data_IF_274897454948
#
_entry.id   IF_274897454948
#
_cell.length_a   1.000
_cell.length_b   1.000
_cell.length_c   1.000
_cell.angle_alpha   90.00
_cell.angle_beta   90.00
_cell.angle_gamma   90.00
#
_symmetry.space_group_name_H-M   'P 1'
#
loop_
_entity.id
_entity.type
_entity.pdbx_description
1 polymer ?
#
# COMPACT_ATOMS: atom_id res chain seq x y z
N UNK A 1 4.11 35.82 -20.70
CA UNK A 1 4.71 34.51 -20.50
C UNK A 1 6.53 33.83 -20.22
N UNK A 2 6.66 34.00 -21.41
CA UNK A 2 8.33 33.70 -21.13
C UNK A 2 9.21 34.79 -19.98
N UNK A 3 8.92 35.63 -19.86
CA UNK A 3 9.62 37.02 -18.81
C UNK A 3 9.19 36.50 -17.72
N UNK A 4 7.79 36.46 -17.37
CA UNK A 4 7.82 36.17 -15.76
C UNK A 4 8.14 34.92 -15.40
N UNK A 5 8.58 33.82 -16.26
CA UNK A 5 9.11 32.38 -16.34
C UNK A 5 10.69 32.20 -15.78
N UNK A 6 11.15 33.63 -16.25
CA UNK A 6 12.70 33.81 -16.12
C UNK A 6 12.69 34.74 -14.91
N UNK A 7 11.72 35.50 -14.56
CA UNK A 7 11.97 35.75 -13.24
C UNK A 7 11.92 35.03 -12.50
N UNK A 8 10.73 34.40 -12.36
CA UNK A 8 10.76 33.04 -11.26
C UNK A 8 12.40 32.35 -10.99
N UNK A 9 12.39 31.77 -12.59
CA UNK A 9 13.68 31.34 -12.51
C UNK A 9 14.84 31.92 -11.67
N UNK A 10 14.95 33.49 -11.82
CA UNK A 10 16.13 33.82 -11.43
C UNK A 10 16.46 34.34 -9.69
N UNK A 11 14.94 34.34 -9.43
CA UNK A 11 14.31 34.42 -7.05
C UNK A 11 14.65 33.25 -7.13
N UNK A 12 14.38 31.87 -7.53
CA UNK A 12 14.91 30.44 -7.48
C UNK A 12 16.15 29.76 -7.55
N UNK A 13 17.23 30.80 -7.73
CA UNK A 13 18.59 30.53 -7.99
C UNK A 13 19.14 30.32 -9.38
N UNK A 14 18.35 30.41 -10.75
CA UNK A 14 18.66 30.11 -12.12
C UNK A 14 18.81 29.20 -13.04
N UNK A 15 18.87 28.76 -14.10
CA UNK A 15 18.88 27.59 -14.80
C UNK A 15 19.88 26.52 -14.18
N UNK A 16 21.04 27.13 -13.79
CA UNK A 16 22.25 26.76 -13.35
C UNK A 16 21.63 25.85 -12.04
N UNK A 17 21.04 26.33 -11.04
CA UNK A 17 20.46 25.72 -9.96
C UNK A 17 19.54 24.64 -10.16
N UNK A 18 18.31 25.22 -11.33
CA UNK A 18 17.57 24.02 -11.98
C UNK A 18 17.87 22.86 -12.55
N UNK A 19 19.24 22.83 -13.52
CA UNK A 19 19.97 22.04 -13.68
C UNK A 19 20.32 21.27 -12.78
N UNK A 20 21.75 21.34 -11.82
CA UNK A 20 22.51 21.30 -10.85
C UNK A 20 20.76 19.85 -9.88
N UNK A 21 20.02 20.44 -9.95
CA UNK A 21 18.82 19.49 -9.34
C UNK A 21 18.09 18.43 -10.46
N UNK A 22 18.17 18.80 -11.82
CA UNK A 22 18.18 18.11 -12.29
C UNK A 22 18.66 16.92 -13.27
N UNK A 23 20.08 17.31 -12.93
CA UNK A 23 21.12 15.86 -13.04
C UNK A 23 21.09 15.25 -11.66
N UNK A 24 20.39 16.20 -10.49
CA UNK A 24 20.50 15.46 -8.90
C UNK A 24 18.95 14.25 -9.08
N UNK A 25 18.24 14.60 -10.00
CA UNK A 25 17.29 14.01 -10.69
C UNK A 25 17.29 12.90 -11.72
N UNK A 26 18.11 12.93 -12.61
CA UNK A 26 18.59 12.26 -13.54
C UNK A 26 19.57 10.99 -13.19
N UNK A 27 20.24 11.75 -12.14
CA UNK A 27 21.34 10.67 -11.33
C UNK A 27 20.30 9.55 -10.29
N UNK A 28 18.79 9.96 -10.88
CA UNK A 28 17.65 9.17 -10.05
C UNK A 28 17.20 7.74 -11.04
N UNK A 29 17.87 7.15 -12.21
CA UNK A 29 17.21 6.28 -12.66
C UNK A 29 18.20 5.24 -12.23
N UNK A 30 17.29 4.22 -11.76
CA UNK A 30 17.23 2.78 -10.69
C UNK A 30 16.84 3.20 -9.05
N UNK A 31 16.24 3.84 -8.84
CA UNK A 31 15.39 4.16 -7.38
C UNK A 31 16.58 4.65 -6.77
N UNK A 32 17.30 5.34 -6.93
CA UNK A 32 18.93 5.95 -5.83
C UNK A 32 18.47 6.92 -4.83
N UNK A 33 17.55 6.93 -4.16
CA UNK A 33 17.55 8.08 -3.16
C UNK A 33 18.76 7.99 -2.00
N UNK A 34 19.81 7.49 -2.20
CA UNK A 34 20.80 7.95 -0.83
C UNK A 34 21.70 9.55 -1.06
N UNK A 35 21.66 9.80 -2.31
CA UNK A 35 22.27 11.25 -2.38
C UNK A 35 21.74 12.54 -1.90
N UNK A 36 20.32 11.80 -1.85
CA UNK A 36 18.84 13.27 -1.35
C UNK A 36 18.89 12.84 0.31
N UNK A 37 19.46 12.01 0.70
CA UNK A 37 19.38 11.93 2.70
C UNK A 37 20.29 12.85 2.71
N UNK A 38 20.85 13.51 2.61
CA UNK A 38 22.26 14.42 3.01
C UNK A 38 21.37 16.08 3.36
N UNK A 39 20.89 16.31 2.62
CA UNK A 39 20.07 17.83 2.70
C UNK A 39 19.21 17.24 4.09
N UNK A 40 18.06 16.27 4.27
CA UNK A 40 17.48 16.48 4.97
C UNK A 40 18.41 15.94 6.71
N UNK A 41 19.46 15.29 6.47
CA UNK A 41 20.18 15.06 7.49
C UNK A 41 21.09 16.22 7.80
N UNK A 42 21.49 16.70 6.96
CA UNK A 42 22.28 18.02 7.59
C UNK A 42 21.01 19.05 8.28
N UNK A 43 19.89 19.29 8.23
CA UNK A 43 19.20 20.17 9.71
C UNK A 43 19.41 19.24 10.96
N UNK A 44 19.25 18.20 11.14
CA UNK A 44 19.33 17.60 12.19
C UNK A 44 20.32 17.19 12.87
N UNK A 45 21.28 17.47 12.21
CA UNK A 45 22.35 16.75 12.39
C UNK A 45 23.27 16.84 14.04
N UNK A 46 23.18 18.21 14.49
CA UNK A 46 23.43 19.07 15.90
C UNK A 46 22.84 18.22 16.51
N UNK A 47 21.26 17.80 16.73
CA UNK A 47 19.95 17.26 17.57
C UNK A 47 20.28 15.76 17.97
N UNK A 48 20.63 14.98 16.34
CA UNK A 48 21.17 13.59 16.74
C UNK A 48 22.27 13.20 17.27
N UNK A 49 23.61 13.99 16.97
CA UNK A 49 24.94 14.03 18.33
C UNK A 49 24.83 13.91 19.65
N UNK A 50 23.63 15.62 19.62
CA UNK A 50 23.54 15.52 21.34
C UNK A 50 22.95 14.39 22.09
N UNK A 51 22.29 13.65 21.18
CA UNK A 51 21.32 12.55 21.83
C UNK A 51 22.30 11.65 21.73
N UNK A 52 22.89 11.10 20.73
CA UNK A 52 23.91 9.73 21.02
C UNK A 52 24.61 10.20 22.12
N UNK A 53 25.31 11.54 22.56
CA UNK A 53 25.70 12.00 23.86
C UNK A 53 25.56 11.29 25.09
N UNK A 54 23.63 11.47 25.23
CA UNK A 54 23.06 11.12 26.58
C UNK A 54 22.75 9.63 26.46
N UNK A 55 22.76 8.72 25.25
CA UNK A 55 22.55 7.37 25.09
C UNK A 55 23.69 6.32 25.06
N UNK A 56 23.51 5.42 26.38
CA UNK A 56 24.32 4.60 26.68
C UNK A 56 23.95 3.56 25.54
N UNK A 57 24.73 3.51 24.17
CA UNK A 57 24.19 2.12 23.61
C UNK A 57 25.42 0.94 23.47
N UNK A 58 24.61 -0.04 23.50
CA UNK A 58 25.11 -1.37 23.70
C UNK A 58 24.23 -2.47 22.50
N UNK A 59 25.40 -3.52 22.18
CA UNK A 59 24.75 -4.62 21.53
C UNK A 59 24.56 -5.93 21.85
N UNK A 60 23.29 -5.86 21.45
CA UNK A 60 22.76 -7.16 21.97
C UNK A 60 23.23 -8.54 20.86
N UNK A 61 23.84 -8.27 19.28
CA UNK A 61 24.53 -9.16 18.69
C UNK A 61 26.01 -9.03 19.12
N UNK A 62 26.74 -10.40 18.68
CA UNK A 62 27.79 -10.78 18.47
C UNK A 62 28.72 -9.84 17.14
N UNK A 63 27.78 -9.22 16.67
CA UNK A 63 28.57 -8.09 15.10
C UNK A 63 28.77 -6.65 15.85
N UNK A 64 29.84 -6.32 16.00
CA UNK A 64 29.89 -4.96 16.82
C UNK A 64 30.25 -3.61 15.74
N UNK A 65 30.15 -4.29 14.43
CA UNK A 65 31.08 -3.43 13.66
C UNK A 65 30.00 -1.71 13.31
N UNK A 66 29.05 -1.88 13.48
CA UNK A 66 27.79 -1.21 13.66
C UNK A 66 28.09 0.02 14.55
N UNK A 67 28.45 -0.55 16.52
CA UNK A 67 28.91 0.50 16.74
C UNK A 67 30.25 0.85 16.76
N UNK A 68 31.22 0.09 16.59
CA UNK A 68 32.86 0.20 16.04
C UNK A 68 32.58 1.94 14.84
N UNK A 69 32.06 1.67 13.79
CA UNK A 69 31.84 2.45 13.03
C UNK A 69 30.83 3.94 13.58
N UNK A 70 29.97 3.65 14.13
CA UNK A 70 29.51 4.71 15.63
C UNK A 70 30.32 5.50 16.18
N UNK A 71 31.16 5.05 16.30
CA UNK A 71 32.41 5.21 17.37
C UNK A 71 33.50 6.50 16.44
N UNK A 72 33.55 6.08 15.23
CA UNK A 72 34.72 6.73 14.33
C UNK A 72 33.88 8.13 13.63
N UNK A 73 32.45 7.48 13.70
CA UNK A 73 31.61 9.12 12.97
C UNK A 73 31.70 10.13 14.34
N UNK A 74 31.43 9.59 15.47
CA UNK A 74 31.83 10.51 16.42
C UNK A 74 33.06 11.34 16.71
N UNK A 75 34.22 10.29 16.39
CA UNK A 75 35.36 11.10 16.82
C UNK A 75 35.37 12.02 15.78
N UNK A 76 35.14 11.95 14.23
CA UNK A 76 35.43 12.67 13.34
C UNK A 76 34.19 14.08 12.74
N UNK A 77 33.13 13.63 13.79
CA UNK A 77 32.02 14.81 14.08
C UNK A 77 32.29 16.14 13.55
N UNK A 78 33.47 16.83 14.09
CA UNK A 78 33.80 18.13 13.61
C UNK A 78 34.92 18.23 12.57
N UNK A 79 35.49 17.14 11.78
CA UNK A 79 36.15 17.13 10.92
C UNK A 79 35.98 17.59 9.66
N UNK A 80 36.72 18.86 8.63
CA UNK A 80 36.69 19.37 7.64
C UNK A 80 36.82 18.66 6.67
N UNK A 81 37.39 17.24 6.98
CA UNK A 81 38.29 16.39 5.70
C UNK A 81 36.49 15.84 5.28
N UNK A 82 36.57 15.68 3.88
CA UNK A 82 35.62 15.13 3.10
C UNK A 82 35.28 13.63 3.22
N UNK A 83 36.94 13.11 3.05
CA UNK A 83 37.24 11.59 2.52
C UNK A 83 38.05 11.36 4.05
N UNK A 84 37.31 9.91 4.48
CA UNK A 84 37.88 8.99 6.14
C UNK A 84 38.98 8.07 5.00
N UNK A 85 39.87 7.43 5.84
CA UNK A 85 40.53 6.30 5.58
C UNK A 85 39.58 5.01 5.66
N UNK A 86 39.75 3.70 4.39
CA UNK A 86 38.70 2.98 4.45
C UNK A 86 38.98 2.06 5.91
N UNK A 87 39.28 2.40 6.61
CA UNK A 87 39.73 1.56 8.07
C UNK A 87 38.56 1.39 8.60
N UNK A 88 37.40 1.07 8.16
CA UNK A 88 35.87 0.80 8.89
C UNK A 88 35.77 0.28 8.23
N UNK A 89 34.94 -1.22 8.69
CA UNK A 89 33.91 -1.95 8.35
C UNK A 89 33.15 -1.73 8.23
N UNK A 90 32.09 -1.51 7.20
CA UNK A 90 30.91 -1.27 6.76
C UNK A 90 30.53 -2.81 5.96
N UNK A 91 30.11 -3.87 6.59
CA UNK A 91 29.79 -5.01 6.35
C UNK A 91 28.51 -5.64 6.93
N UNK A 92 28.40 -4.43 7.77
CA UNK A 92 26.85 -5.02 8.39
C UNK A 92 26.05 -3.77 7.55
N UNK A 93 26.26 -3.11 6.38
CA UNK A 93 25.37 -2.15 5.20
C UNK A 93 25.19 -2.75 3.95
N UNK A 94 24.47 -2.62 3.35
CA UNK A 94 23.93 -3.45 2.01
C UNK A 94 25.07 -3.25 0.99
N UNK A 95 25.13 -3.93 0.14
CA UNK A 95 26.01 -3.96 -1.49
C UNK A 95 25.52 -2.18 -1.80
N UNK A 96 24.62 -1.57 -2.05
CA UNK A 96 23.93 -0.48 -2.34
C UNK A 96 24.48 0.72 -1.46
N UNK A 97 24.84 0.70 0.02
CA UNK A 97 25.04 1.46 1.20
C UNK A 97 27.04 1.46 0.96
N UNK A 98 27.31 -0.15 0.55
CA UNK A 98 28.54 -0.08 0.95
C UNK A 98 29.49 0.67 -0.55
N UNK A 99 28.86 0.45 -1.76
CA UNK A 99 28.88 1.39 -2.80
C UNK A 99 28.70 2.94 -2.73
N UNK A 100 27.87 3.37 -2.17
CA UNK A 100 27.92 4.81 -2.00
C UNK A 100 28.63 5.51 -0.85
N UNK A 101 29.22 4.77 -0.20
CA UNK A 101 29.97 5.06 1.11
C UNK A 101 31.42 4.65 0.66
N UNK A 102 31.99 4.21 -0.57
CA UNK A 102 33.23 4.33 -1.16
C UNK A 102 33.40 5.19 -1.88
N UNK A 103 34.14 5.73 -1.50
CA UNK A 103 35.43 6.46 -3.03
C UNK A 103 36.24 6.15 -3.60
N UNK A 104 36.30 5.99 -5.03
CA UNK A 104 37.69 5.89 -5.48
C UNK A 104 38.29 6.85 -5.68
N UNK A 105 39.42 7.38 -5.56
CA UNK A 105 40.97 8.31 -5.55
C UNK A 105 41.85 8.10 -5.82
N UNK A 106 42.24 8.17 -7.31
CA UNK A 106 43.75 7.73 -7.93
C UNK A 106 44.42 6.16 -7.06
N UNK A 107 43.27 4.98 -7.15
CA UNK A 107 43.74 3.95 -6.99
C UNK A 107 43.73 3.86 -5.17
N UNK A 108 43.01 4.59 -4.63
CA UNK A 108 43.04 4.45 -2.97
C UNK A 108 41.45 4.81 -2.56
N UNK A 109 41.44 3.42 -2.16
CA UNK A 109 39.88 3.71 -1.84
C UNK A 109 39.70 4.09 -0.49
N UNK A 110 38.52 5.50 -0.10
CA UNK A 110 38.36 6.13 0.74
C UNK A 110 36.52 5.60 1.06
N UNK A 111 36.49 6.25 2.38
CA UNK A 111 35.01 6.18 3.03
C UNK A 111 34.67 7.72 2.64
N UNK A 112 34.04 8.33 1.89
CA UNK A 112 32.83 9.72 2.15
C UNK A 112 32.92 10.05 3.67
N UNK A 113 32.81 11.01 4.35
CA UNK A 113 31.96 11.49 5.82
C UNK A 113 30.77 11.13 5.77
N UNK A 114 30.28 11.90 4.42
CA UNK A 114 28.56 12.16 4.55
C UNK A 114 27.91 11.10 4.48
N UNK A 115 28.80 10.21 3.66
CA UNK A 115 27.79 9.15 3.26
C UNK A 115 27.67 8.09 4.45
N UNK A 116 29.24 8.36 4.90
CA UNK A 116 29.19 7.36 6.63
C UNK A 116 28.27 7.68 7.54
N UNK A 117 28.43 8.54 7.88
CA UNK A 117 27.87 9.41 8.62
C UNK A 117 26.05 8.79 8.52
N UNK A 118 25.55 9.48 7.29
CA UNK A 118 23.97 8.68 6.85
C UNK A 118 24.29 7.28 6.70
N UNK A 119 24.72 6.14 6.42
CA UNK A 119 24.85 5.01 6.29
C UNK A 119 24.72 4.53 8.19
N UNK A 120 25.69 5.12 9.22
CA UNK A 120 25.57 4.25 10.28
C UNK A 120 24.08 5.48 10.94
N UNK A 121 23.90 6.23 10.92
CA UNK A 121 22.71 6.17 11.35
C UNK A 121 21.02 6.00 10.83
N UNK A 122 21.37 5.27 9.80
CA UNK A 122 20.84 4.73 9.43
C UNK A 122 20.12 3.70 9.68
N UNK A 123 21.47 2.86 9.72
CA UNK A 123 21.76 1.28 10.36
C UNK A 123 21.39 1.12 11.90
N UNK A 124 21.78 2.36 12.21
CA UNK A 124 21.81 2.61 14.04
C UNK A 124 20.31 2.39 14.82
N UNK A 125 19.13 3.57 13.64
CA UNK A 125 17.84 3.64 13.90
C UNK A 125 17.47 2.17 13.67
N UNK A 126 17.87 1.14 12.34
CA UNK A 126 16.62 -0.24 12.06
C UNK A 126 17.69 -0.51 13.52
N UNK A 127 18.70 -0.69 13.37
CA UNK A 127 19.22 -1.69 15.00
C UNK A 127 18.56 -1.18 16.62
N UNK A 128 18.25 0.09 16.76
CA UNK A 128 17.31 0.18 17.68
C UNK A 128 15.82 -0.27 17.71
N UNK A 129 15.36 -0.34 16.19
CA UNK A 129 14.02 -0.71 15.96
C UNK A 129 14.12 -2.18 15.84
N UNK A 130 14.63 -3.08 15.25
CA UNK A 130 15.04 -4.51 15.83
C UNK A 130 15.43 -4.91 16.67
N UNK A 131 15.72 -4.54 18.26
CA UNK A 131 16.68 -5.08 18.78
C UNK A 131 18.38 -4.86 19.04
N UNK A 132 18.85 -4.96 17.86
CA UNK A 132 19.95 -5.37 17.65
C UNK A 132 21.16 -4.48 18.42
N UNK A 133 21.04 -3.23 18.25
CA UNK A 133 21.48 -2.15 19.00
C UNK A 133 20.27 -1.64 20.65
N UNK A 134 20.59 -1.82 21.60
CA UNK A 134 19.71 -1.29 22.88
C UNK A 134 20.75 0.11 23.76
N UNK A 135 19.76 0.51 24.34
CA UNK A 135 20.35 1.77 25.63
C UNK A 135 20.09 1.37 26.14
N UNK A 136 21.45 1.38 27.64
CA UNK A 136 21.10 1.25 29.03
C UNK A 136 19.92 2.02 29.31
N UNK A 137 19.30 1.58 30.46
CA UNK A 137 18.23 2.18 31.33
C UNK A 137 17.07 2.83 30.48
N UNK A 138 17.03 2.30 28.98
CA UNK A 138 16.16 3.33 28.39
C UNK A 138 14.56 1.99 28.42
N UNK A 139 13.80 2.57 28.93
CA UNK A 139 12.17 1.38 28.58
C UNK A 139 11.81 1.18 27.14
N UNK A 140 11.88 2.32 26.24
CA UNK A 140 11.36 1.54 24.74
C UNK A 140 12.27 0.94 24.09
N UNK A 141 13.70 1.01 24.23
CA UNK A 141 15.27 0.11 23.84
C UNK A 141 15.82 -0.52 24.49
N UNK A 142 15.49 -0.86 25.38
CA UNK A 142 16.16 -2.13 26.61
C UNK A 142 16.89 -3.00 26.17
N UNK A 143 17.74 -3.99 26.96
CA UNK A 143 18.27 -5.21 26.37
C UNK A 143 16.74 -6.07 26.92
N UNK A 144 16.41 -6.60 25.10
CA UNK A 144 15.21 -7.88 25.43
C UNK A 144 15.71 -8.54 25.80
N UNK A 145 17.29 -9.67 26.18
CA UNK A 145 17.60 -10.46 26.90
C UNK A 145 17.46 -10.64 27.93
N UNK A 146 17.63 -9.26 28.63
CA UNK A 146 17.38 -9.36 29.91
C UNK A 146 15.85 -9.10 30.49
N UNK A 147 14.90 -9.70 29.61
CA UNK A 147 13.45 -9.63 29.99
C UNK A 147 13.38 -11.22 29.43
N UNK A 148 13.02 -12.54 30.79
CA UNK A 148 12.62 -13.46 30.15
C UNK A 148 11.57 -13.84 28.77
N UNK A 149 12.93 -14.14 28.31
CA UNK A 149 12.23 -15.25 26.66
C UNK A 149 11.41 -16.67 27.32
N UNK A 150 9.74 -16.43 27.28
CA UNK A 150 9.27 -18.00 26.86
C UNK A 150 8.85 -17.63 25.67
N UNK A 151 9.57 -18.62 24.92
CA UNK A 151 8.93 -19.10 23.62
C UNK A 151 7.70 -20.07 23.72
N UNK A 152 6.15 -19.71 23.59
CA UNK A 152 5.39 -20.08 24.30
C UNK A 152 4.68 -20.42 25.77
N UNK A 153 3.40 -19.62 26.32
CA UNK A 153 2.03 -20.07 27.26
C UNK A 153 3.03 -19.71 28.26
N UNK A 154 4.01 -18.50 28.63
CA UNK A 154 4.08 -18.15 29.82
C UNK A 154 3.96 -16.28 30.31
N UNK A 155 2.60 -15.64 29.35
CA UNK A 155 2.06 -14.44 29.74
C UNK A 155 0.97 -15.01 30.91
N UNK A 156 0.99 -14.62 31.84
CA UNK A 156 -0.24 -14.22 32.69
C UNK A 156 -1.14 -13.76 32.03
N UNK A 157 -2.73 -14.38 31.88
CA UNK A 157 -3.52 -14.20 30.94
C UNK A 157 -3.60 -13.44 29.42
N UNK A 158 -2.58 -14.65 29.09
CA UNK A 158 -2.29 -14.16 27.57
C UNK A 158 -3.73 -13.82 26.64
N UNK A 159 -4.69 -14.42 27.04
CA UNK A 159 -6.52 -14.27 26.32
C UNK A 159 -6.12 -12.64 26.36
N UNK A 160 -6.71 -12.31 27.67
CA UNK A 160 -7.14 -10.80 27.87
C UNK A 160 -5.83 -9.70 27.23
N UNK A 161 -4.71 -10.24 27.10
CA UNK A 161 -3.48 -9.16 26.98
C UNK A 161 -3.80 -9.07 25.22
N UNK A 162 -4.01 -10.18 24.57
CA UNK A 162 -4.49 -10.43 23.09
C UNK A 162 -5.78 -9.68 22.94
N UNK A 163 -6.59 -9.79 23.80
CA UNK A 163 -7.93 -9.12 23.34
C UNK A 163 -7.85 -7.21 23.30
N UNK A 164 -6.85 -7.14 24.29
CA UNK A 164 -6.62 -5.47 24.75
C UNK A 164 -5.47 -5.05 23.31
N UNK A 165 -4.43 -6.09 22.55
CA UNK A 165 -4.14 -5.67 21.65
C UNK A 165 -5.16 -5.68 20.08
N UNK A 166 -5.90 -6.49 20.04
CA UNK A 166 -6.85 -6.42 18.95
C UNK A 166 -7.42 -5.29 19.23
N UNK A 167 -8.13 -4.86 20.62
CA UNK A 167 -9.37 -4.11 20.76
C UNK A 167 -8.40 -2.49 20.19
N UNK A 168 -6.89 -2.85 20.98
CA UNK A 168 -6.27 -1.13 21.35
C UNK A 168 -5.69 -0.88 19.75
N UNK A 169 -5.47 -1.69 18.57
CA UNK A 169 -4.76 -1.78 17.66
C UNK A 169 -6.43 -1.54 16.17
N UNK A 170 -7.16 -2.14 16.47
CA UNK A 170 -8.18 -2.59 15.75
C UNK A 170 -9.24 -0.99 16.01
N UNK A 171 -9.62 -0.46 16.97
CA UNK A 171 -9.78 0.79 16.98
C UNK A 171 -9.24 2.31 17.38
N UNK A 172 -8.04 1.58 16.93
CA UNK A 172 -6.92 2.67 16.45
C UNK A 172 -6.66 4.05 17.43
N UNK A 173 -6.56 3.27 18.33
CA UNK A 173 -5.99 3.66 19.60
C UNK A 173 -4.40 3.68 20.19
N UNK A 174 -3.90 2.71 19.49
CA UNK A 174 -2.43 2.19 19.74
C UNK A 174 -2.11 1.80 20.95
N UNK A 175 -0.55 1.15 20.89
CA UNK A 175 -0.41 0.92 22.60
C UNK A 175 -0.46 1.81 23.71
N UNK A 176 -0.01 2.86 23.22
CA UNK A 176 0.18 4.47 24.33
C UNK A 176 -1.56 4.13 24.90
N UNK A 177 -2.02 4.91 24.58
CA UNK A 177 -3.42 5.14 24.57
C UNK A 177 -4.46 3.52 25.61
N UNK A 178 -4.13 2.41 24.75
CA UNK A 178 -4.80 1.45 25.12
C UNK A 178 -4.43 1.39 26.53
N UNK A 179 -2.92 1.02 27.11
CA UNK A 179 -2.06 0.79 28.29
C UNK A 179 -2.90 1.51 29.47
N UNK A 180 -3.24 3.09 28.70
CA UNK A 180 -3.62 4.07 30.01
C UNK A 180 -4.92 3.82 30.06
N UNK A 181 -5.65 3.03 29.66
CA UNK A 181 -7.00 2.71 29.60
C UNK A 181 -7.48 1.48 30.16
N UNK A 182 -6.46 0.42 30.39
CA UNK A 182 -6.06 -1.02 30.44
C UNK A 182 -5.83 -0.70 32.00
N UNK A 183 -5.98 -2.31 32.60
CA UNK A 183 -5.64 -2.17 34.13
C UNK A 183 -4.09 -2.60 34.32
N UNK A 184 -3.98 -2.49 35.66
CA UNK A 184 -1.95 -1.99 35.88
C UNK A 184 -1.53 -3.35 35.45
N UNK A 185 -1.96 -4.83 35.23
CA UNK A 185 -1.11 -5.56 34.76
C UNK A 185 -1.03 -5.41 33.06
N UNK A 186 -1.74 -4.31 32.36
CA UNK A 186 -1.26 -4.20 30.70
C UNK A 186 -0.82 -3.34 30.40
N UNK A 187 0.45 -3.30 30.44
CA UNK A 187 1.61 -2.16 29.93
C UNK A 187 1.66 -1.79 28.47
N UNK A 188 2.19 -0.69 28.35
CA UNK A 188 2.41 -0.46 26.78
C UNK A 188 3.44 -0.97 25.89
N UNK A 189 4.37 -2.01 26.73
CA UNK A 189 5.74 -2.69 26.39
C UNK A 189 4.99 -4.23 25.77
N UNK A 190 4.56 -4.51 26.90
CA UNK A 190 3.56 -6.03 26.76
C UNK A 190 2.58 -5.57 25.53
N UNK A 191 2.28 -4.79 25.15
CA UNK A 191 1.06 -4.69 24.27
C UNK A 191 1.57 -4.83 22.94
N UNK A 192 3.03 -3.58 22.91
CA UNK A 192 3.92 -3.82 21.62
C UNK A 192 4.74 -4.86 21.12
N UNK A 193 4.90 -5.64 22.14
CA UNK A 193 5.57 -7.07 21.97
C UNK A 193 4.48 -8.22 21.80
N UNK A 194 3.54 -8.00 22.14
CA UNK A 194 2.68 -9.24 21.51
C UNK A 194 1.73 -8.60 20.10
N UNK A 195 2.05 -7.73 19.59
CA UNK A 195 2.10 -7.13 18.63
C UNK A 195 2.46 -7.44 17.60
N UNK A 196 4.05 -7.33 17.52
CA UNK A 196 5.25 -7.73 17.05
C UNK A 196 5.82 -8.82 16.71
N UNK A 197 4.46 -10.04 17.81
CA UNK A 197 6.04 -11.24 17.52
C UNK A 197 4.10 -11.97 17.73
N UNK A 198 3.24 -11.73 17.99
CA UNK A 198 1.87 -13.00 17.51
C UNK A 198 1.17 -12.69 17.04
N UNK A 199 1.06 -11.25 17.03
CA UNK A 199 0.15 -10.88 15.52
C UNK A 199 0.67 -10.39 14.38
N UNK A 200 0.21 -11.34 13.20
CA UNK A 200 0.69 -11.38 11.84
C UNK A 200 -0.50 -11.14 10.54
N UNK A 201 0.01 -10.60 9.60
CA UNK A 201 -0.90 -10.41 8.85
C UNK A 201 -1.72 -11.76 8.63
N UNK A 202 -0.90 -12.96 8.40
CA UNK A 202 -1.23 -14.12 7.83
C UNK A 202 -2.40 -14.79 9.19
N UNK A 203 -2.18 -14.45 10.51
CA UNK A 203 -2.90 -15.04 11.47
C UNK A 203 -4.34 -14.14 11.42
N UNK A 204 -4.13 -12.92 11.22
CA UNK A 204 -5.69 -12.08 11.08
C UNK A 204 -6.32 -12.30 10.30
N UNK A 205 -5.66 -12.91 8.96
CA UNK A 205 -6.07 -13.54 7.77
C UNK A 205 -7.14 -14.58 8.16
N UNK A 206 -6.18 -15.71 8.91
CA UNK A 206 -6.94 -16.87 9.52
C UNK A 206 -8.06 -16.60 10.56
N UNK A 207 -7.61 -15.73 11.15
CA UNK A 207 -9.11 -15.46 12.20
C UNK A 207 -10.12 -15.08 11.90
N UNK A 208 -9.90 -13.55 10.46
CA UNK A 208 -11.54 -13.39 9.87
C UNK A 208 -11.78 -14.29 8.91
N UNK A 209 -11.12 -15.54 8.32
CA UNK A 209 -11.60 -16.31 7.82
C UNK A 209 -12.52 -17.63 8.82
N UNK A 210 -12.40 -17.81 9.39
CA UNK A 210 -13.26 -18.25 10.89
C UNK A 210 -13.75 -17.41 10.99
N UNK A 211 -14.29 -16.19 11.39
CA UNK A 211 -15.30 -15.42 11.60
C UNK A 211 -16.46 -15.26 10.65
N UNK A 212 -15.78 -14.76 8.92
CA UNK A 212 -16.48 -15.52 8.17
C UNK A 212 -17.42 -16.65 8.01
N UNK A 213 -16.74 -17.78 8.26
CA UNK A 213 -17.12 -18.87 8.12
C UNK A 213 -18.39 -19.21 9.12
N UNK A 214 -17.95 -18.75 10.73
CA UNK A 214 -18.96 -19.15 11.55
C UNK A 214 -19.93 -17.91 11.42
N UNK A 215 -19.79 -16.49 10.43
CA UNK A 215 -21.01 -15.73 9.86
C UNK A 215 -21.82 -16.10 8.83
N UNK A 216 -21.34 -17.02 7.89
CA UNK A 216 -22.16 -17.38 6.89
C UNK A 216 -23.15 -18.51 7.22
N UNK A 217 -22.54 -19.01 8.15
CA UNK A 217 -24.24 -20.62 8.91
C UNK A 217 -25.15 -19.70 9.48
N UNK A 218 -25.13 -18.42 9.91
CA UNK A 218 -26.64 -17.89 10.44
C UNK A 218 -27.00 -17.46 8.81
N UNK A 219 -28.58 -17.28 8.85
CA UNK A 219 -29.60 -17.36 8.78
C UNK A 219 -29.95 -15.63 8.12
N UNK A 220 -30.10 -15.03 9.26
CA UNK A 220 -29.95 -13.59 9.42
C UNK A 220 -29.21 -12.96 8.25
N UNK A 221 -27.98 -12.94 8.08
CA UNK A 221 -27.24 -12.16 7.20
C UNK A 221 -28.09 -12.45 5.54
N UNK A 222 -28.71 -13.50 5.14
CA UNK A 222 -29.34 -13.81 3.95
C UNK A 222 -30.70 -13.02 3.76
N UNK A 223 -30.92 -12.29 4.83
CA UNK A 223 -32.21 -10.91 4.69
C UNK A 223 -31.86 -10.12 4.29
N UNK A 224 -30.44 -9.18 4.30
CA UNK A 224 -29.70 -8.40 4.15
C UNK A 224 -29.38 -8.41 2.84
N UNK A 225 -28.80 -9.63 2.41
CA UNK A 225 -27.92 -9.77 1.16
C UNK A 225 -28.29 -11.08 0.47
N UNK A 226 -26.91 -11.17 -0.61
CA UNK A 226 -26.57 -12.62 -1.24
C UNK A 226 -25.55 -12.97 -0.93
N UNK A 227 -24.88 -13.79 -0.60
CA UNK A 227 -23.20 -14.40 -0.93
C UNK A 227 -22.14 -14.13 -2.01
N UNK A 228 -23.45 -14.57 -2.67
CA UNK A 228 -22.81 -14.51 -4.73
C UNK A 228 -22.18 -12.78 -4.88
N UNK A 229 -22.35 -11.89 -3.84
CA UNK A 229 -22.31 -10.52 -4.26
C UNK A 229 -21.66 -9.48 -3.38
N UNK A 230 -20.31 -8.92 -3.94
CA UNK A 230 -19.41 -8.10 -3.01
C UNK A 230 -19.50 -6.58 -3.48
N UNK A 231 -19.11 -6.13 -3.18
CA UNK A 231 -18.71 -4.34 -3.41
C UNK A 231 -17.26 -3.88 -2.71
N UNK A 232 -17.01 -3.11 -3.85
CA UNK A 232 -15.73 -3.37 -4.13
C UNK A 232 -15.71 -1.57 -3.33
N UNK A 233 -14.69 -0.84 -2.21
CA UNK A 233 -14.56 -0.32 -1.90
C UNK A 233 -12.89 0.42 -1.55
N UNK A 234 -12.81 1.91 -1.85
CA UNK A 234 -11.69 2.40 -1.63
C UNK A 234 -11.60 3.66 -0.50
N UNK A 235 -11.08 2.95 0.83
CA UNK A 235 -11.25 4.71 1.63
C UNK A 235 -9.80 5.22 1.88
N UNK A 236 -9.67 6.42 1.89
CA UNK A 236 -8.55 7.15 2.16
C UNK A 236 -7.87 7.25 3.43
N UNK A 237 -7.26 6.35 4.18
CA UNK A 237 -6.68 6.68 5.07
C UNK A 237 -5.47 7.59 5.09
N UNK A 238 -5.32 8.65 6.45
CA UNK A 238 -4.57 9.55 6.62
C UNK A 238 -3.33 8.72 7.11
N UNK A 239 -1.71 8.96 6.70
CA UNK A 239 -0.77 8.25 7.50
C UNK A 239 -0.07 10.04 7.65
N UNK A 240 0.73 8.97 8.97
CA UNK A 240 1.75 10.10 9.65
C UNK A 240 2.61 10.69 8.17
N UNK A 241 2.44 12.01 7.73
CA UNK A 241 3.57 13.01 7.60
C UNK A 241 5.03 12.58 7.58
N UNK A 242 5.47 11.78 6.14
CA UNK A 242 7.16 11.32 6.39
C UNK A 242 7.49 10.12 6.51
N UNK A 243 6.19 8.78 5.80
CA UNK A 243 6.82 7.80 5.68
C UNK A 243 7.16 8.12 3.88
N UNK A 244 7.98 5.99 3.60
CA UNK A 244 8.16 6.53 1.76
C UNK A 244 7.47 5.83 1.51
N UNK A 245 6.14 5.12 1.56
CA UNK A 245 5.03 4.86 1.27
C UNK A 245 3.88 6.07 0.82
N UNK A 246 4.03 7.41 1.69
CA UNK A 246 3.19 7.99 1.67
C UNK A 246 3.08 9.15 0.29
N UNK A 247 2.24 8.68 -0.71
CA UNK A 247 1.81 9.71 -1.51
C UNK A 247 1.13 10.72 -1.36
N UNK A 248 0.97 11.64 -1.98
CA UNK A 248 -0.03 12.92 -1.88
C UNK A 248 -1.01 12.34 -2.90
N UNK A 249 -2.23 12.08 -1.95
CA UNK A 249 -3.44 12.16 -2.81
C UNK A 249 -3.87 12.98 -4.15
N UNK A 250 -3.77 12.94 -4.72
CA UNK A 250 -4.02 14.22 -6.12
C UNK A 250 -5.81 15.40 -5.83
N UNK A 251 -6.58 13.87 -5.30
CA UNK A 251 -8.11 14.61 -5.11
C UNK A 251 -8.09 14.60 -3.53
N UNK A 252 -7.50 14.18 -2.35
CA UNK A 252 -7.50 14.70 -1.01
C UNK A 252 -6.49 15.93 -0.54
N UNK A 253 -5.36 15.96 -1.02
CA UNK A 253 -4.02 16.46 -0.58
C UNK A 253 -3.45 16.89 0.26
N UNK A 254 -3.52 15.24 0.97
CA UNK A 254 -2.85 14.41 2.34
C UNK A 254 -2.19 13.67 1.88
N UNK A 255 -0.90 13.02 2.56
CA UNK A 255 -0.44 12.05 2.62
C UNK A 255 -1.08 11.06 3.09
N UNK A 256 -0.94 9.56 2.49
CA UNK A 256 -1.83 8.55 2.78
C UNK A 256 -1.82 7.56 1.93
N UNK A 257 -2.62 6.17 2.04
CA UNK A 257 -2.84 5.15 1.24
C UNK A 257 -4.60 5.02 1.53
N UNK A 258 -4.50 4.06 0.68
CA UNK A 258 -6.11 3.44 0.37
C UNK A 258 -6.35 2.39 0.84
N UNK A 259 -7.33 2.01 2.21
CA UNK A 259 -7.81 0.67 2.67
C UNK A 259 -9.05 0.29 1.56
N UNK A 260 -8.54 -0.80 1.24
CA UNK A 260 -8.91 -1.28 0.00
C UNK A 260 -10.20 -2.91 0.41
N UNK A 261 -11.79 -2.55 0.45
CA UNK A 261 -12.36 -3.54 1.06
C UNK A 261 -13.22 -4.25 0.15
N UNK A 262 -13.85 -5.49 0.18
CA UNK A 262 -14.37 -5.78 -0.57
C UNK A 262 -15.45 -6.50 0.10
N UNK A 263 -16.41 -6.15 0.14
CA UNK A 263 -17.63 -5.84 1.51
C UNK A 263 -18.61 -6.89 0.89
N UNK A 264 -19.19 -7.99 0.92
CA UNK A 264 -20.08 -8.82 1.07
C UNK A 264 -21.56 -8.20 1.32
N UNK A 265 -22.34 -8.46 0.14
CA UNK A 265 -23.98 -7.73 0.40
C UNK A 265 -24.46 -8.06 1.83
N UNK A 266 -23.79 -9.21 2.65
CA UNK A 266 -24.47 -9.54 4.05
C UNK A 266 -23.82 -8.62 4.94
N UNK A 267 -22.86 -7.54 4.47
CA UNK A 267 -22.35 -6.61 5.71
C UNK A 267 -21.01 -7.56 5.97
N UNK A 268 -20.59 -7.88 5.71
CA UNK A 268 -19.12 -8.94 6.54
C UNK A 268 -17.72 -8.60 5.12
N UNK A 269 -16.81 -8.28 5.88
CA UNK A 269 -15.71 -7.64 4.79
C UNK A 269 -14.65 -9.66 4.78
N UNK A 270 -14.92 -9.70 3.30
CA UNK A 270 -14.43 -10.80 2.51
C UNK A 270 -12.99 -10.58 2.55
N UNK A 271 -12.15 -9.28 1.66
CA UNK A 271 -10.84 -9.25 2.09
C UNK A 271 -10.69 -7.72 2.43
N UNK A 272 -9.59 -7.33 3.07
CA UNK A 272 -8.89 -6.03 2.71
C UNK A 272 -7.75 -6.28 2.86
N UNK A 273 -7.22 -4.85 2.09
CA UNK A 273 -5.87 -4.82 1.73
C UNK A 273 -5.15 -3.11 1.79
N UNK A 274 -4.42 -2.87 1.83
CA UNK A 274 -3.66 -1.62 2.25
C UNK A 274 -3.12 -0.75 0.83
N UNK A 275 -3.34 0.00 -0.25
CA UNK A 275 -2.70 0.18 -1.31
C UNK A 275 -1.80 1.60 -0.88
N UNK A 276 -1.16 1.99 -2.05
CA UNK A 276 -0.60 3.42 -1.80
C UNK A 276 -1.63 4.41 -2.45
N UNK A 277 -1.60 5.69 -2.42
CA UNK A 277 -2.29 6.49 -2.99
C UNK A 277 -1.50 6.79 -4.29
N UNK A 278 -2.68 6.95 -5.35
CA UNK A 278 -2.12 7.19 -6.61
C UNK A 278 -2.42 6.04 -7.84
N UNK A 279 -2.49 4.83 -7.30
CA UNK A 279 -2.63 3.23 -7.60
C UNK A 279 -4.18 3.62 -8.26
N UNK A 280 -4.27 3.24 -9.43
CA UNK A 280 -5.45 2.59 -9.73
C UNK A 280 -6.37 1.71 -9.14
N UNK A 281 -7.56 1.97 -8.46
CA UNK A 281 -8.24 0.83 -7.20
C UNK A 281 -8.81 -0.47 -8.52
N UNK A 282 -9.64 -0.36 -9.54
CA UNK A 282 -10.20 -1.18 -10.04
C UNK A 282 -9.19 -2.34 -10.24
N UNK A 283 -7.96 -1.98 -10.69
CA UNK A 283 -6.60 -3.25 -10.98
C UNK A 283 -7.11 -4.20 -9.84
N UNK A 284 -7.30 -3.79 -8.58
CA UNK A 284 -7.87 -4.49 -7.28
C UNK A 284 -8.83 -5.49 -7.22
N UNK A 285 -9.48 -4.89 -7.75
CA UNK A 285 -11.09 -5.57 -7.37
C UNK A 285 -10.87 -7.56 -7.61
N UNK A 286 -9.83 -7.21 -8.99
CA UNK A 286 -9.87 -8.57 -9.56
C UNK A 286 -8.91 -9.57 -7.95
N UNK A 287 -7.68 -9.04 -7.37
CA UNK A 287 -6.99 -9.60 -7.23
C UNK A 287 -7.65 -9.65 -5.67
N UNK A 288 -8.87 -9.03 -5.27
CA UNK A 288 -9.50 -9.34 -4.06
C UNK A 288 -10.18 -10.62 -4.12
N UNK A 289 -10.92 -10.77 -4.97
CA UNK A 289 -11.44 -11.91 -5.72
C UNK A 289 -10.95 -13.35 -5.57
N UNK A 290 -10.21 -13.10 -6.40
CA UNK A 290 -8.88 -14.26 -6.45
C UNK A 290 -7.97 -14.40 -4.93
N UNK A 291 -7.77 -13.81 -4.06
CA UNK A 291 -7.76 -14.00 -3.04
C UNK A 291 -8.70 -14.23 -1.58
N UNK A 292 -9.77 -13.97 -2.00
CA UNK A 292 -11.12 -14.38 -1.31
C UNK A 292 -11.09 -15.88 -1.57
N UNK A 293 -10.59 -16.98 -0.01
CA UNK A 293 -10.56 -18.13 0.26
C UNK A 293 -12.15 -18.49 1.02
N UNK A 294 -12.81 -17.45 1.06
CA UNK A 294 -14.32 -17.56 1.73
C UNK A 294 -14.98 -18.30 0.88
N UNK A 295 -15.81 -18.88 1.39
CA UNK A 295 -17.34 -19.78 1.13
C UNK A 295 -18.29 -18.97 0.02
N UNK A 296 -18.23 -17.94 -0.25
CA UNK A 296 -18.90 -17.15 -0.39
C UNK A 296 -19.15 -16.98 -1.89
N UNK A 297 -18.56 -17.83 -3.17
CA UNK A 297 -17.79 -18.01 -4.37
C UNK A 297 -18.81 -16.78 -4.80
N UNK A 298 -17.75 -15.48 -4.71
CA UNK A 298 -18.55 -14.29 -5.54
C UNK A 298 -18.35 -14.26 -7.16
N UNK A 299 -19.37 -14.18 -8.32
CA UNK A 299 -19.26 -13.97 -9.25
C UNK A 299 -20.28 -12.79 -9.57
N UNK A 300 -20.65 -11.85 -8.70
CA UNK A 300 -21.48 -10.20 -8.75
C UNK A 300 -20.54 -9.46 -7.90
N UNK A 301 -19.66 -8.25 -8.34
CA UNK A 301 -19.48 -7.27 -7.89
C UNK A 301 -19.64 -5.87 -8.43
N UNK A 302 -19.88 -4.95 -7.01
CA UNK A 302 -20.52 -3.46 -7.28
C UNK A 302 -18.85 -3.03 -7.14
N UNK A 303 -19.27 -1.96 -7.85
CA UNK A 303 -17.37 -0.87 -8.16
C UNK A 303 -17.79 0.25 -7.66
N UNK A 304 -16.99 1.30 -7.31
CA UNK A 304 -17.23 3.11 -7.76
C UNK A 304 -17.05 3.15 -9.40
N UNK A 305 -17.68 4.70 -9.01
CA UNK A 305 -16.98 5.11 -11.09
C UNK A 305 -15.64 4.20 -11.39
N UNK A 306 -14.70 4.72 -10.77
CA UNK A 306 -13.17 3.79 -11.35
C UNK A 306 -13.34 2.78 -11.92
N UNK A 307 -14.40 1.62 -11.66
CA UNK A 307 -14.53 0.33 -12.40
C UNK A 307 -15.03 0.65 -13.81
N UNK A 308 -15.10 1.56 -14.26
CA UNK A 308 -16.01 2.09 -16.12
C UNK A 308 -14.93 1.72 -17.25
N UNK A 309 -13.44 1.51 -16.59
CA UNK A 309 -13.03 1.37 -17.92
C UNK A 309 -13.01 0.15 -18.63
N UNK A 310 -13.04 0.19 -19.99
CA UNK A 310 -13.31 -0.77 -20.65
C UNK A 310 -12.16 -1.65 -20.42
N UNK A 311 -10.89 -2.23 -20.35
CA UNK A 311 -10.26 -3.47 -20.40
C UNK A 311 -10.66 -4.19 -18.67
N UNK A 312 -11.39 -3.14 -18.05
CA UNK A 312 -11.76 -3.68 -16.65
C UNK A 312 -13.04 -4.06 -16.65
N UNK A 313 -13.92 -3.84 -18.02
CA UNK A 313 -14.97 -5.22 -18.52
C UNK A 313 -14.35 -6.20 -18.99
N UNK A 314 -13.64 -6.65 -19.81
CA UNK A 314 -13.22 -7.63 -20.54
C UNK A 314 -12.29 -8.60 -19.45
N UNK A 315 -11.95 -8.64 -18.49
CA UNK A 315 -10.92 -9.20 -17.81
C UNK A 315 -11.50 -10.17 -16.83
N UNK A 316 -12.51 -9.19 -16.46
CA UNK A 316 -13.60 -10.37 -15.39
C UNK A 316 -14.70 -10.87 -15.77
N UNK A 317 -15.06 -10.44 -16.92
CA UNK A 317 -15.82 -11.40 -17.81
C UNK A 317 -15.18 -12.81 -18.43
N UNK A 318 -14.28 -12.63 -18.65
CA UNK A 318 -13.09 -14.37 -19.18
C UNK A 318 -12.99 -15.16 -17.81
N UNK A 319 -12.97 -14.25 -16.52
CA UNK A 319 -12.81 -15.11 -15.20
C UNK A 319 -14.60 -15.31 -14.86
N UNK A 320 -15.27 -14.80 -15.74
CA UNK A 320 -17.14 -15.24 -15.18
C UNK A 320 -17.57 -14.42 -13.90
N UNK A 321 -16.73 -13.26 -13.74
CA UNK A 321 -17.28 -11.80 -12.97
C UNK A 321 -17.79 -11.50 -13.68
N UNK A 322 -19.08 -10.90 -12.87
CA UNK A 322 -19.79 -9.72 -13.55
C UNK A 322 -19.32 -8.20 -12.73
N UNK A 323 -19.14 -7.28 -13.62
CA UNK A 323 -19.22 -6.16 -12.91
C UNK A 323 -19.75 -4.89 -12.89
N UNK A 324 -20.44 -4.35 -11.95
CA UNK A 324 -21.44 -4.02 -11.80
C UNK A 324 -21.30 -2.62 -11.21
N UNK A 325 -20.89 -1.62 -11.87
CA UNK A 325 -20.09 0.17 -11.77
C UNK A 325 -21.05 0.99 -11.53
N UNK A 326 -21.11 1.66 -10.64
CA UNK A 326 -22.04 2.47 -9.97
C UNK A 326 -21.66 3.92 -11.28
N UNK A 327 -23.02 4.29 -11.71
CA UNK A 327 -22.79 5.26 -13.14
C UNK A 327 -23.90 6.45 -12.19
N UNK A 328 -23.44 7.60 -12.24
CA UNK A 328 -23.40 8.44 -11.55
C UNK A 328 -24.48 9.06 -12.87
N UNK A 329 -23.90 8.76 -14.16
CA UNK A 329 -24.71 9.67 -16.08
C UNK A 329 -24.40 8.49 -16.85
N UNK A 330 -25.33 8.91 -17.47
CA UNK A 330 -24.90 7.76 -19.03
C UNK A 330 -24.88 8.06 -19.84
N UNK A 331 -25.04 9.64 -20.04
CA UNK A 331 -25.18 10.56 -21.22
C UNK A 331 -23.95 10.92 -22.21
N UNK A 332 -22.64 10.38 -21.02
CA UNK A 332 -21.33 10.47 -21.77
C UNK A 332 -20.81 9.48 -22.20
N UNK A 333 -21.88 8.05 -22.31
CA UNK A 333 -21.37 7.05 -22.59
C UNK A 333 -21.14 6.75 -23.78
N UNK A 334 -20.22 5.98 -24.45
CA UNK A 334 -20.19 5.49 -25.38
C UNK A 334 -20.36 4.29 -25.46
N UNK A 335 -21.88 3.82 -26.34
CA UNK A 335 -22.03 3.01 -26.58
C UNK A 335 -21.69 2.02 -28.11
N UNK A 336 -20.78 0.84 -28.58
CA UNK A 336 -20.56 0.59 -29.24
C UNK A 336 -20.95 -0.22 -30.05
N UNK A 337 -21.71 -0.02 -31.22
CA UNK A 337 -21.87 -1.10 -32.63
C UNK A 337 -21.25 -2.45 -32.90
N UNK A 338 -22.14 -3.58 -33.05
CA UNK A 338 -20.99 -4.73 -33.55
C UNK A 338 -20.90 -4.02 -35.37
N UNK A 339 -21.65 -3.52 -35.83
CA UNK A 339 -20.98 -3.42 -37.31
C UNK A 339 -21.71 -2.45 -37.82
N UNK A 340 -20.88 -1.50 -38.96
CA UNK A 340 -20.81 -0.16 -39.53
C UNK A 340 -22.11 0.21 -40.29
N UNK A 341 -22.66 -0.90 -40.44
CA UNK A 341 -24.03 -0.95 -41.54
C UNK A 341 -24.89 -1.71 -40.60
N UNK A 342 -25.39 -1.95 -39.44
CA UNK A 342 -26.27 -2.10 -38.28
C UNK A 342 -26.85 -0.92 -37.81
N UNK A 343 -28.33 -0.58 -38.43
CA UNK A 343 -28.68 0.57 -37.56
C UNK A 343 -29.66 0.09 -37.20
N UNK A 344 -30.41 0.96 -35.91
CA UNK A 344 -31.34 0.58 -34.99
C UNK A 344 -32.49 1.73 -34.72
N UNK A 345 -33.31 1.18 -35.58
CA UNK A 345 -34.73 2.47 -35.60
C UNK A 345 -34.98 3.25 -34.55
N UNK A 346 -35.32 2.80 -33.10
CA UNK A 346 -35.15 3.76 -32.23
C UNK A 346 -33.92 4.19 -31.02
N UNK A 347 -33.44 3.37 -31.31
CA UNK A 347 -32.02 3.46 -30.46
C UNK A 347 -30.50 4.12 -31.19
N UNK A 348 -30.35 4.06 -32.68
CA UNK A 348 -29.23 4.51 -33.09
C UNK A 348 -28.51 5.77 -32.59
N UNK A 349 -28.76 6.81 -32.50
CA UNK A 349 -28.41 8.05 -31.60
C UNK A 349 -27.74 7.43 -30.33
N UNK A 350 -27.69 6.11 -29.64
CA UNK A 350 -26.92 6.41 -28.26
C UNK A 350 -25.48 5.73 -28.84
N UNK A 351 -25.38 4.87 -30.23
CA UNK A 351 -24.26 4.19 -30.61
C UNK A 351 -23.68 5.20 -31.64
N UNK A 352 -22.39 5.52 -30.82
CA UNK A 352 -21.31 6.39 -31.68
C UNK A 352 -19.92 5.63 -32.13
N UNK A 353 -19.58 4.54 -31.67
CA UNK A 353 -18.27 3.80 -32.52
C UNK A 353 -18.72 2.03 -32.83
N UNK A 354 -17.94 1.56 -33.71
CA UNK A 354 -17.43 0.06 -33.98
C UNK A 354 -16.46 -0.52 -32.70
N UNK A 355 -17.05 -2.00 -32.83
CA UNK A 355 -16.32 -2.70 -32.00
C UNK A 355 -15.16 -3.23 -33.40
N UNK A 356 -13.52 -3.83 -32.20
CA UNK A 356 -13.03 -4.38 -33.45
C UNK A 356 -13.16 -6.35 -33.34
N UNK A 357 -13.67 -6.83 -33.65
CA UNK A 357 -14.23 -7.70 -33.43
C UNK A 357 -13.09 -8.51 -34.35
N UNK A 358 -11.88 -8.32 -35.35
CA UNK A 358 -10.29 -8.75 -35.80
C UNK A 358 -9.63 -8.99 -34.65
N UNK A 359 -9.54 -7.91 -34.00
CA UNK A 359 -8.36 -7.70 -32.80
C UNK A 359 -8.90 -9.21 -31.54
N UNK A 360 -9.64 -8.80 -31.33
CA UNK A 360 -10.84 -10.49 -30.56
C UNK A 360 -10.44 -11.60 -31.07
N UNK A 361 -11.15 -11.62 -32.32
CA UNK A 361 -10.41 -13.00 -33.07
C UNK A 361 -9.19 -13.59 -33.26
N UNK A 362 -8.29 -12.34 -33.35
CA UNK A 362 -6.68 -12.82 -33.64
C UNK A 362 -6.06 -12.89 -31.97
N UNK A 363 -6.74 -12.48 -31.16
CA UNK A 363 -5.91 -12.64 -29.50
C UNK A 363 -6.63 -13.47 -28.80
N UNK A 364 -7.80 -14.51 -29.27
CA UNK A 364 -8.59 -15.04 -27.89
C UNK A 364 -7.94 -15.86 -27.39
N UNK A 365 -6.88 -16.45 -27.78
CA UNK A 365 -5.81 -17.65 -27.06
C UNK A 365 -5.22 -17.11 -26.20
N UNK A 366 -4.63 -15.89 -26.69
CA UNK A 366 -3.56 -15.06 -26.05
C UNK A 366 -4.45 -14.45 -24.61
N UNK A 367 -5.37 -14.15 -24.43
CA UNK A 367 -6.49 -13.50 -23.68
C UNK A 367 -6.98 -14.79 -22.66
N UNK A 368 -7.01 -15.96 -23.17
CA UNK A 368 -7.56 -17.01 -22.56
C UNK A 368 -6.26 -17.99 -21.74
N UNK A 369 -5.11 -17.72 -22.24
CA UNK A 369 -3.61 -17.89 -21.39
C UNK A 369 -3.71 -17.29 -20.48
N UNK A 370 -3.86 -16.16 -20.77
CA UNK A 370 -3.77 -15.18 -19.22
C UNK A 370 -4.70 -15.41 -17.95
N UNK A 371 -5.90 -16.20 -18.65
CA UNK A 371 -7.16 -16.24 -17.72
C UNK A 371 -6.69 -17.40 -16.53
N UNK A 372 -6.15 -18.38 -17.64
CA UNK A 372 -5.34 -19.56 -17.14
C UNK A 372 -4.50 -19.58 -16.69
N UNK A 373 -3.39 -18.44 -16.66
CA UNK A 373 -2.28 -18.43 -15.38
C UNK A 373 -3.13 -17.21 -14.70
N UNK A 374 -4.01 -16.47 -14.55
CA UNK A 374 -4.22 -16.03 -13.14
C UNK A 374 -4.75 -17.11 -12.38
N UNK A 375 -5.71 -18.37 -13.15
CA UNK A 375 -6.64 -19.29 -12.24
C UNK A 375 -5.50 -20.44 -11.75
N UNK A 376 -4.40 -20.23 -12.38
CA UNK A 376 -3.21 -21.14 -11.67
C UNK A 376 -2.42 -20.33 -10.89
N UNK A 377 -2.83 -19.01 -10.46
CA UNK A 377 -2.13 -18.42 -9.30
C UNK A 377 -0.67 -17.69 -9.56
N UNK A 378 -0.35 -17.98 -11.03
CA UNK A 378 1.13 -17.59 -11.30
C UNK A 378 1.42 -15.78 -11.67
N UNK A 379 0.01 -15.69 -11.80
CA UNK A 379 0.24 -13.98 -12.18
C UNK A 379 -1.09 -13.42 -11.35
N UNK A 380 -0.71 -12.25 -11.32
CA UNK A 380 -2.04 -11.73 -10.24
C UNK A 380 -2.41 -10.60 -11.36
N UNK A 381 -4.01 -10.43 -11.53
CA UNK A 381 -4.36 -9.51 -12.29
C UNK A 381 -3.79 -7.98 -12.08
N UNK A 382 -3.61 -7.44 -11.11
CA UNK A 382 -3.40 -6.67 -10.74
C UNK A 382 -1.88 -6.27 -11.40
N UNK A 383 -0.76 -6.72 -11.54
CA UNK A 383 0.34 -6.70 -12.19
C UNK A 383 -0.09 -6.99 -13.45
N UNK A 384 -0.43 -7.47 -14.52
CA UNK A 384 -1.25 -7.93 -15.05
C UNK A 384 -1.82 -6.39 -16.12
N UNK A 385 -3.04 -6.09 -15.43
CA UNK A 385 -3.30 -4.68 -15.54
C UNK A 385 -2.50 -3.47 -15.59
N UNK A 386 -2.02 -3.36 -15.00
CA UNK A 386 -0.66 -1.97 -14.59
C UNK A 386 0.74 -2.27 -15.50
N UNK A 387 1.32 -3.45 -16.01
CA UNK A 387 2.14 -3.60 -16.92
C UNK A 387 1.12 -3.35 -18.25
N UNK A 388 -0.05 -3.38 -18.75
CA UNK A 388 -0.55 -3.67 -19.88
C UNK A 388 -1.35 -2.17 -20.07
N UNK A 389 -1.63 -1.17 -18.78
CA UNK A 389 -1.50 0.08 -19.00
C UNK A 389 -0.65 0.98 -19.12
N UNK A 390 1.00 0.50 -19.09
CA UNK A 390 1.79 1.60 -18.64
C UNK A 390 2.35 1.54 -20.14
N UNK A 391 2.30 0.61 -21.24
CA UNK A 391 2.41 0.69 -22.80
C UNK A 391 0.92 0.14 -23.31
N UNK A 392 -0.10 0.88 -23.11
CA UNK A 392 -0.68 0.53 -23.43
C UNK A 392 -1.56 1.00 -25.07
N UNK A 393 -0.85 1.68 -25.69
CA UNK A 393 -0.57 1.94 -27.12
C UNK A 393 -0.34 1.53 -27.68
N UNK A 394 1.07 0.15 -27.59
CA UNK A 394 2.02 -0.55 -27.92
C UNK A 394 1.26 -1.75 -27.97
N UNK A 395 1.02 -2.23 -27.08
CA UNK A 395 0.56 -3.97 -26.49
C UNK A 395 -1.30 -4.67 -27.28
N UNK A 396 -0.81 -5.52 -28.11
CA UNK A 396 -1.64 -5.81 -28.88
C UNK A 396 -2.90 -6.39 -27.86
N UNK A 397 -2.26 -7.46 -27.40
CA UNK A 397 -2.74 -7.98 -25.71
C UNK A 397 -3.86 -7.00 -25.36
N UNK A 398 -3.27 -6.13 -25.33
CA UNK A 398 -4.01 -5.05 -23.74
C UNK A 398 -5.05 -4.70 -25.08
N UNK A 399 -5.24 -4.20 -26.31
CA UNK A 399 -5.97 -3.86 -26.98
C UNK A 399 -7.26 -4.72 -27.13
N UNK A 400 -6.82 -6.12 -27.55
CA UNK A 400 -8.03 -7.31 -27.70
C UNK A 400 -8.73 -7.16 -26.01
N UNK A 401 -8.20 -7.04 -25.01
CA UNK A 401 -8.89 -7.06 -23.45
C UNK A 401 -9.75 -5.50 -23.49
N UNK A 402 -9.15 -4.96 -24.20
CA UNK A 402 -10.14 -3.37 -24.25
C UNK A 402 -11.19 -3.52 -25.40
N UNK A 403 -11.28 -4.06 -26.72
CA UNK A 403 -11.88 -4.46 -27.63
C UNK A 403 -13.55 -5.37 -27.12
N UNK A 404 -13.19 -6.33 -26.00
CA UNK A 404 -13.45 -7.40 -25.82
C UNK A 404 -14.49 -6.64 -23.97
N UNK A 405 -13.72 -5.71 -23.54
CA UNK A 405 -14.56 -4.82 -22.61
C UNK A 405 -15.34 -3.81 -23.23
N UNK A 406 -15.38 -3.39 -24.33
CA UNK A 406 -16.05 -2.48 -24.64
C UNK A 406 -17.32 -2.85 -25.19
N UNK A 407 -17.59 -3.95 -25.37
CA UNK A 407 -18.67 -5.77 -25.70
C UNK A 407 -19.53 -5.36 -24.42
N UNK A 408 -18.81 -5.90 -23.58
CA UNK A 408 -19.62 -6.19 -22.34
C UNK A 408 -19.86 -5.19 -21.37
N UNK A 409 -19.13 -4.04 -21.36
CA UNK A 409 -19.30 -2.33 -21.28
C UNK A 409 -20.99 -1.87 -22.07
N UNK A 410 -20.68 -2.39 -22.91
CA UNK A 410 -21.91 -1.62 -24.07
C UNK A 410 -23.16 -2.68 -23.77
N UNK A 411 -22.87 -3.72 -23.35
CA UNK A 411 -23.98 -4.94 -22.60
C UNK A 411 -24.50 -4.43 -21.85
N UNK A 412 -23.77 -4.13 -20.54
CA UNK A 412 -23.92 -3.67 -19.19
C UNK A 412 -24.96 -1.99 -19.04
N UNK A 413 -24.29 -0.90 -20.29
CA UNK A 413 -25.01 0.18 -20.45
C UNK A 413 -26.47 -0.03 -20.95
N UNK A 414 -26.49 -1.32 -22.02
CA UNK A 414 -27.94 -1.23 -22.35
C UNK A 414 -28.97 -1.70 -21.41
N UNK A 415 -28.42 -2.76 -20.33
CA UNK A 415 -29.20 -3.24 -19.16
C UNK A 415 -29.45 -2.04 -18.49
N UNK A 416 -28.52 -1.29 -18.07
CA UNK A 416 -28.66 -0.19 -16.94
C UNK A 416 -29.27 0.43 -17.58
N UNK A 417 -29.66 1.35 -18.75
CA UNK A 417 -30.89 2.03 -19.52
C UNK A 417 -31.74 1.11 -19.36
N UNK A 418 -32.00 0.08 -19.66
CA UNK A 418 -33.53 -0.89 -20.02
C UNK A 418 -34.09 -1.28 -18.36
N UNK A 419 -33.40 -1.42 -17.26
CA UNK A 419 -33.88 -2.45 -16.62
C UNK A 419 -33.59 -1.55 -14.99
N UNK A 420 -35.06 -0.99 -14.30
CA UNK A 420 -35.22 -0.64 -13.58
C UNK A 420 -34.13 -0.86 -12.05
N UNK A 421 -34.98 -1.98 -12.03
CA UNK A 421 -34.20 -3.29 -10.87
C UNK A 421 -33.03 -3.30 -10.62
N UNK A 422 -32.34 -3.75 -11.65
CA UNK A 422 -30.56 -3.43 -11.77
C UNK A 422 -30.14 -2.09 -11.06
N UNK A 423 -30.34 -1.02 -12.16
CA UNK A 423 -30.35 0.02 -11.23
C UNK A 423 -30.28 0.27 -9.71
N UNK A 424 -31.55 0.07 -9.15
CA UNK A 424 -32.07 -0.02 -7.50
C UNK A 424 -31.27 -0.62 -7.07
N UNK A 425 -30.71 -1.83 -7.68
CA UNK A 425 -29.98 -2.88 -6.95
C UNK A 425 -28.47 -2.31 -6.65
N UNK A 426 -27.73 -1.62 -7.54
CA UNK A 426 -26.35 -1.17 -7.89
C UNK A 426 -26.33 -0.07 -6.51
N UNK A 427 -27.83 0.65 -6.71
CA UNK A 427 -27.47 1.79 -5.52
C UNK A 427 -27.76 1.16 -3.97
N UNK A 428 -28.72 0.32 -3.49
CA UNK A 428 -28.69 -0.28 -2.75
C UNK A 428 -27.72 -0.56 -2.79
N UNK A 429 -26.81 -1.93 -2.45
CA UNK A 429 -26.02 -2.30 -2.43
C UNK A 429 -24.56 -1.26 -2.60
N UNK A 430 -24.10 -0.37 -3.22
CA UNK A 430 -23.34 0.56 -2.71
C UNK A 430 -23.21 1.79 -1.29
N UNK A 431 -25.11 2.02 -0.83
CA UNK A 431 -25.50 2.61 0.10
C UNK A 431 -25.05 1.40 1.40
N UNK A 432 -25.05 0.48 1.09
CA UNK A 432 -24.32 -0.56 2.40
C UNK A 432 -22.63 -0.30 2.56
N UNK A 433 -22.25 -0.31 1.46
CA UNK A 433 -20.81 0.43 1.84
C UNK A 433 -20.48 1.85 2.91
N UNK A 434 -21.76 2.74 2.60
CA UNK A 434 -21.44 3.93 3.66
C UNK A 434 -22.08 3.86 4.78
N UNK A 435 -22.86 2.68 5.19
CA UNK A 435 -23.12 2.12 6.71
C UNK A 435 -21.85 1.65 7.45
N UNK A 436 -21.07 1.06 6.04
CA UNK A 436 -20.25 0.08 6.84
C UNK A 436 -19.19 0.71 7.25
N UNK A 437 -18.92 2.08 6.16
CA UNK A 437 -17.82 3.05 6.76
C UNK A 437 -17.72 4.06 7.70
N UNK A 438 -18.99 3.91 8.11
CA UNK A 438 -20.23 4.57 9.39
C UNK A 438 -19.85 3.79 10.65
N UNK A 439 -19.95 2.56 10.60
CA UNK A 439 -19.86 1.60 11.66
C UNK A 439 -18.00 1.58 12.03
N UNK A 440 -17.32 1.44 10.63
CA UNK A 440 -15.70 1.44 10.99
C UNK A 440 -15.55 3.01 11.48
N UNK A 441 -15.90 3.76 11.17
CA UNK A 441 -15.46 5.22 11.94
C UNK A 441 -16.01 5.05 13.54
N UNK A 442 -17.23 4.66 14.03
CA UNK A 442 -17.59 3.98 14.87
C UNK A 442 -16.62 3.58 15.82
N UNK A 443 -15.93 2.61 15.50
CA UNK A 443 -15.09 1.72 15.88
C UNK A 443 -13.79 2.32 16.23
N UNK A 444 -13.37 2.68 15.22
CA UNK A 444 -12.01 3.75 14.95
C UNK A 444 -11.58 5.35 15.64
N UNK A 445 -12.29 4.78 17.00
CA UNK A 445 -12.80 5.74 17.47
C UNK A 445 -10.88 7.03 18.69
N UNK A 446 -10.12 6.22 18.14
CA UNK A 446 -8.72 6.19 18.54
C UNK A 446 -7.89 7.37 17.91
N UNK A 447 -9.14 7.70 16.83
CA UNK A 447 -8.62 8.34 15.63
C UNK A 447 -8.52 8.33 14.00
N UNK A 448 -8.19 9.41 13.26
CA UNK A 448 -8.11 8.62 11.46
C UNK A 448 -7.15 8.68 11.02
N UNK A 449 -5.90 8.50 11.97
CA UNK A 449 -4.78 8.75 11.68
C UNK A 449 -3.75 7.51 11.87
N UNK A 450 -3.38 6.46 10.71
CA UNK A 450 -2.90 5.53 11.11
C UNK A 450 -1.21 6.08 11.65
N UNK A 451 -0.87 5.62 12.41
CA UNK A 451 0.33 5.97 13.42
C UNK A 451 1.73 5.17 12.81
N UNK A 452 1.76 4.17 12.23
CA UNK A 452 2.72 3.23 11.86
C UNK A 452 2.94 3.85 10.32
N UNK A 453 4.10 4.31 10.25
CA UNK A 453 5.35 4.24 8.74
C UNK A 453 5.23 2.90 8.20
N UNK A 454 5.08 1.39 8.83
CA UNK A 454 5.12 0.57 8.22
C UNK A 454 3.97 -0.16 7.40
N UNK A 455 4.38 -1.05 6.04
CA UNK A 455 3.23 -1.33 5.98
C UNK A 455 2.72 -2.32 6.08
N UNK A 456 3.55 -3.76 7.06
CA UNK A 456 2.73 -4.29 7.84
C UNK A 456 2.05 -3.91 8.76
N UNK A 457 2.33 -3.35 9.44
CA UNK A 457 1.61 -2.71 10.44
C UNK A 457 0.29 -1.95 9.93
N UNK A 458 0.46 -1.22 8.86
CA UNK A 458 -0.97 -0.68 8.19
C UNK A 458 -1.36 -1.48 7.44
N UNK A 459 -1.16 -3.05 7.35
CA UNK A 459 -2.20 -3.95 6.66
C UNK A 459 -2.66 -4.92 8.11
N UNK A 460 -2.00 -5.04 8.96
CA UNK A 460 -2.69 -5.58 10.24
C UNK A 460 -3.97 -4.55 10.72
N UNK A 461 -3.36 -3.37 10.58
CA UNK A 461 -4.70 -2.56 11.05
C UNK A 461 -6.21 -2.27 10.28
N UNK A 462 -5.65 -2.23 8.91
CA UNK A 462 -7.03 -2.58 8.03
C UNK A 462 -7.47 -3.85 7.77
N UNK A 463 -6.90 -4.49 8.82
CA UNK A 463 -7.90 -6.49 8.41
C UNK A 463 -8.27 -6.41 9.97
#
# INVERSE_FOLDING_TARGET
>A
MGHTIRQLLAEQGGVEALSGQLHAVTAYHDNNYLPLLWPIHSHDRSALFRLLDLLQLESSTRDHRLLEALVVVRQHQGSRRSALAASVDVGFASQRWQAFVREDVNGKVFHGRRALELCVFMYLAEALQSGDVFVVSSGACADYRAQPLAWDAKLDDATRRNLFVVFGFGCNLGESQTARHAPEAIDRHSLRRINAQHVSVEKLEAALRDIIHEYARFDLPRFWGRPNVAIADGTHMELRGNNLLGEQHIRYGRYGGIAYHHISSTYIALFSNFIACGVWEAVYILDGLLQDRSDFAVDRVHADTHGQSEPVFGLPYLLGIKLLPRMRTWNDAVFYRPAKDIVYRHIDPLFSRTVGWELIETHWQDMMQVVLSIQAGKVLPSMLLRKLGSHSRQNRLYRAFRELGRVVRTLFLLSFVSEGDLRQSIRAETTKIESYNDFLDWIGFGGPILKSGDPIEQLKQVK
#
